data_IF_464107813749
#
_entry.id   IF_464107813749
#
_cell.length_a   1.000
_cell.length_b   1.000
_cell.length_c   1.000
_cell.angle_alpha   90.00
_cell.angle_beta   90.00
_cell.angle_gamma   90.00
#
_symmetry.space_group_name_H-M   'P 1'
#
loop_
_entity.id
_entity.type
_entity.pdbx_description
1 polymer ?
#
# COMPACT_ATOMS: atom_id res chain seq x y z
N UNK A 1 10.17 7.10 21.49
CA UNK A 1 11.58 7.65 22.25
C UNK A 1 12.88 7.20 21.69
N UNK A 2 13.37 6.11 22.02
CA UNK A 2 14.11 5.24 20.96
C UNK A 2 14.00 5.90 19.41
N UNK A 3 13.23 5.21 18.57
CA UNK A 3 12.92 5.51 17.04
C UNK A 3 12.70 7.13 16.77
N UNK A 4 13.08 7.74 17.82
CA UNK A 4 12.30 9.54 17.10
C UNK A 4 13.72 9.96 17.75
N UNK A 5 15.08 9.37 18.68
CA UNK A 5 16.64 9.51 18.92
C UNK A 5 17.37 9.26 17.53
N UNK A 6 16.67 8.19 17.08
CA UNK A 6 17.71 7.14 15.96
C UNK A 6 17.32 8.15 14.44
N UNK A 7 15.62 8.49 14.41
CA UNK A 7 15.16 9.32 13.38
C UNK A 7 16.41 11.04 13.44
N UNK A 8 16.10 11.35 14.53
CA UNK A 8 16.96 12.73 14.70
C UNK A 8 18.65 12.84 14.49
N UNK A 9 19.42 11.65 14.82
CA UNK A 9 20.21 11.26 14.35
C UNK A 9 20.79 11.21 12.97
N UNK A 10 19.58 10.91 12.37
CA UNK A 10 20.52 10.79 10.80
C UNK A 10 20.67 12.08 9.95
N UNK A 11 21.70 12.41 9.36
CA UNK A 11 22.07 13.57 8.51
C UNK A 11 21.27 13.89 7.64
N UNK A 12 20.70 15.34 7.60
CA UNK A 12 19.75 15.50 6.18
C UNK A 12 19.98 14.86 4.56
N UNK A 13 21.60 14.76 4.52
CA UNK A 13 21.88 14.70 2.97
C UNK A 13 21.99 12.97 3.22
N UNK A 14 21.71 11.82 4.03
CA UNK A 14 21.54 10.84 4.30
C UNK A 14 20.11 10.56 4.37
N UNK A 15 18.66 11.61 4.59
CA UNK A 15 17.66 11.74 4.72
C UNK A 15 17.15 11.97 3.50
N UNK A 16 17.57 12.55 2.63
CA UNK A 16 17.25 12.74 1.17
C UNK A 16 17.99 12.04 0.22
N UNK A 17 18.77 10.84 0.89
CA UNK A 17 19.42 9.87 -0.40
C UNK A 17 18.66 8.82 -0.78
N UNK A 18 18.21 8.23 -1.79
CA UNK A 18 17.61 7.11 -2.63
C UNK A 18 18.28 6.09 -2.59
N UNK A 19 19.78 6.15 -2.46
CA UNK A 19 20.65 5.02 -2.21
C UNK A 19 20.35 4.82 -0.75
N UNK A 20 20.73 6.05 0.95
CA UNK A 20 20.90 5.34 1.87
C UNK A 20 19.16 4.79 2.46
N UNK A 21 18.42 5.35 2.26
CA UNK A 21 17.01 5.54 2.57
C UNK A 21 16.73 4.13 2.61
N UNK A 22 16.64 3.29 1.95
CA UNK A 22 16.25 1.46 2.05
C UNK A 22 16.88 0.82 3.66
N UNK A 23 18.52 1.01 3.75
CA UNK A 23 19.02 0.77 4.55
C UNK A 23 18.38 1.53 6.04
N UNK A 24 18.38 2.66 6.10
CA UNK A 24 17.81 3.54 6.86
C UNK A 24 16.09 2.94 7.89
N UNK A 25 15.38 2.56 6.85
CA UNK A 25 14.01 2.00 6.96
C UNK A 25 14.00 1.29 7.72
N UNK A 26 15.11 0.15 6.99
CA UNK A 26 15.26 -0.97 7.54
C UNK A 26 15.49 -0.94 9.12
N UNK A 27 16.77 -0.40 9.22
CA UNK A 27 17.22 0.25 10.81
C UNK A 27 15.94 0.43 11.74
N UNK A 28 15.20 1.49 10.70
CA UNK A 28 13.87 1.91 11.50
C UNK A 28 12.99 1.18 12.09
N UNK A 29 12.46 -0.13 11.17
CA UNK A 29 11.31 -0.86 11.17
C UNK A 29 11.99 -1.74 12.50
N UNK A 30 13.16 -1.71 13.03
CA UNK A 30 13.31 -2.59 14.51
C UNK A 30 13.05 -1.74 15.85
N UNK A 31 13.28 -0.61 15.96
CA UNK A 31 13.43 0.09 16.65
C UNK A 31 10.98 0.01 17.37
N UNK A 32 11.39 -0.82 18.93
CA UNK A 32 10.57 -0.78 19.22
C UNK A 32 9.49 -1.84 19.24
N UNK A 33 10.40 -2.95 18.39
CA UNK A 33 9.97 -4.21 18.28
C UNK A 33 10.79 -5.18 19.41
N UNK A 34 9.40 -6.35 20.05
CA UNK A 34 10.58 -6.65 20.93
C UNK A 34 10.71 -7.97 20.14
N UNK A 35 11.83 -8.33 20.78
CA UNK A 35 12.61 -9.78 20.22
C UNK A 35 11.61 -11.35 19.32
N UNK A 36 10.70 -11.09 20.14
CA UNK A 36 9.55 -12.46 20.65
C UNK A 36 8.90 -12.02 19.87
N UNK A 37 8.32 -11.31 19.25
CA UNK A 37 7.36 -10.34 18.45
C UNK A 37 7.61 -10.55 16.93
N UNK A 38 9.27 -9.75 16.59
CA UNK A 38 10.02 -10.29 15.51
C UNK A 38 10.42 -12.07 15.05
N UNK A 39 10.46 -12.32 16.19
CA UNK A 39 10.42 -14.10 15.86
C UNK A 39 8.88 -14.74 15.37
N UNK A 40 8.27 -14.41 16.08
CA UNK A 40 6.63 -14.68 15.96
C UNK A 40 6.15 -14.42 14.24
N UNK A 41 6.67 -13.42 14.10
CA UNK A 41 6.50 -12.45 12.56
C UNK A 41 6.88 -13.10 11.35
N UNK A 42 8.11 -13.71 11.68
CA UNK A 42 8.97 -14.22 10.77
C UNK A 42 8.61 -15.94 10.74
N UNK A 43 8.21 -16.41 11.33
CA UNK A 43 7.47 -17.69 11.30
C UNK A 43 5.96 -17.82 11.09
N UNK A 44 4.90 -16.73 11.14
CA UNK A 44 4.11 -15.90 10.23
C UNK A 44 4.42 -16.34 8.82
N UNK A 45 5.63 -16.04 8.21
CA UNK A 45 6.08 -15.21 7.20
C UNK A 45 6.15 -17.02 6.05
N UNK A 46 6.64 -18.31 7.24
CA UNK A 46 6.37 -19.45 6.08
C UNK A 46 5.52 -20.38 5.69
N UNK A 47 4.09 -19.48 6.44
CA UNK A 47 3.05 -19.96 6.24
C UNK A 47 2.18 -19.16 5.03
N UNK A 48 2.00 -17.68 5.23
CA UNK A 48 1.78 -17.11 4.12
C UNK A 48 2.47 -16.51 2.85
N UNK A 49 3.86 -16.59 2.54
CA UNK A 49 4.94 -17.05 1.14
C UNK A 49 4.73 -15.80 0.61
N UNK A 50 3.70 -14.57 1.19
CA UNK A 50 3.37 -13.72 0.32
C UNK A 50 4.91 -12.61 0.31
N UNK A 51 5.18 -12.40 1.03
CA UNK A 51 6.05 -10.86 1.89
C UNK A 51 8.03 -12.02 1.76
N UNK A 52 8.69 -11.08 1.62
CA UNK A 52 9.90 -11.39 1.52
C UNK A 52 10.59 -11.45 3.46
N UNK A 53 9.53 -10.44 4.32
CA UNK A 53 10.23 -10.14 5.50
C UNK A 53 8.82 -9.79 6.12
N UNK A 54 8.26 -10.00 7.25
CA UNK A 54 8.07 -9.43 8.23
C UNK A 54 8.36 -9.20 9.44
N UNK A 55 8.58 -7.40 10.40
CA UNK A 55 9.23 -7.63 11.85
C UNK A 55 7.96 -7.43 12.48
N UNK A 56 6.96 -7.21 12.28
CA UNK A 56 5.84 -7.20 13.18
C UNK A 56 5.99 -5.65 14.01
N UNK A 57 6.83 -4.59 13.00
CA UNK A 57 6.40 -3.07 13.10
C UNK A 57 5.06 -2.76 13.61
N UNK A 58 4.84 -1.68 14.64
CA UNK A 58 3.92 -1.25 14.79
C UNK A 58 3.33 -0.12 14.02
N UNK A 59 2.38 0.02 13.52
CA UNK A 59 1.33 0.98 12.94
C UNK A 59 2.12 2.35 12.94
N UNK A 60 2.20 2.60 14.30
CA UNK A 60 2.16 3.98 15.23
C UNK A 60 3.57 4.14 14.68
N UNK A 61 4.60 3.38 14.70
CA UNK A 61 6.09 3.25 14.22
C UNK A 61 6.41 3.40 12.43
N UNK A 62 5.32 2.91 11.86
CA UNK A 62 5.38 3.33 10.83
C UNK A 62 5.38 4.65 9.82
N UNK A 63 4.05 4.89 10.38
CA UNK A 63 3.32 6.31 10.51
C UNK A 63 4.32 7.38 11.11
N UNK A 64 5.15 7.50 12.20
CA UNK A 64 6.12 8.02 12.47
C UNK A 64 7.41 7.89 11.58
N UNK A 65 7.90 7.01 11.22
CA UNK A 65 8.60 6.88 10.36
C UNK A 65 8.43 7.65 9.09
N UNK A 66 7.08 7.17 8.08
CA UNK A 66 6.30 8.34 6.90
C UNK A 66 6.55 9.89 7.30
N UNK A 67 6.00 10.40 8.48
CA UNK A 67 5.88 11.49 8.72
C UNK A 67 7.20 12.03 8.83
N UNK A 68 7.86 11.92 9.00
CA UNK A 68 9.86 11.84 9.59
C UNK A 68 10.18 12.06 7.78
N UNK A 69 9.88 10.98 6.60
CA UNK A 69 10.49 11.27 5.60
C UNK A 69 9.80 12.29 5.03
N UNK A 70 8.11 12.51 4.90
CA UNK A 70 7.70 13.22 4.70
C UNK A 70 8.55 14.62 4.59
N UNK A 71 8.68 14.92 5.81
CA UNK A 71 9.04 16.16 6.27
C UNK A 71 10.42 16.47 6.40
N UNK A 72 10.87 15.81 5.86
CA UNK A 72 12.80 15.93 5.64
C UNK A 72 12.83 15.77 4.01
N UNK A 73 11.61 15.64 3.45
CA UNK A 73 11.59 15.78 1.82
C UNK A 73 10.50 16.56 1.10
N UNK A 74 9.98 17.66 2.03
CA UNK A 74 8.93 18.52 1.83
C UNK A 74 9.17 19.14 0.37
N UNK A 75 10.34 19.68 0.54
CA UNK A 75 10.96 20.36 -1.04
C UNK A 75 11.34 19.39 -2.29
N UNK A 76 11.51 18.19 -1.89
CA UNK A 76 12.48 17.23 -3.14
C UNK A 76 11.25 15.64 -2.89
N UNK A 77 9.77 15.64 -2.93
CA UNK A 77 9.16 15.00 -3.42
C UNK A 77 9.53 13.67 -4.23
N UNK A 78 10.44 14.02 -5.15
CA UNK A 78 11.20 13.20 -6.07
C UNK A 78 11.84 11.88 -5.23
N UNK A 79 12.77 12.46 -4.30
CA UNK A 79 13.26 11.25 -3.48
C UNK A 79 12.23 10.54 -2.99
N UNK A 80 10.96 10.82 -2.86
CA UNK A 80 10.07 9.61 -2.07
C UNK A 80 9.70 8.73 -3.19
N UNK A 81 9.49 9.19 -4.27
CA UNK A 81 8.79 8.74 -5.21
C UNK A 81 9.92 7.81 -5.89
N UNK A 82 11.22 8.12 -5.99
CA UNK A 82 12.27 7.23 -6.07
C UNK A 82 12.41 6.42 -5.53
N UNK A 83 12.10 6.17 -4.18
CA UNK A 83 12.48 5.19 -3.39
C UNK A 83 11.48 4.00 -2.84
N UNK A 84 9.88 3.85 -3.85
CA UNK A 84 8.86 3.41 -3.99
C UNK A 84 9.08 1.73 -4.85
N UNK A 85 10.07 2.09 -5.47
CA UNK A 85 10.21 0.87 -6.25
C UNK A 85 11.48 0.00 -5.68
N UNK A 86 12.04 0.88 -4.91
CA UNK A 86 12.97 -0.18 -4.24
C UNK A 86 12.05 -0.81 -3.22
N UNK A 87 11.64 -0.45 -2.05
CA UNK A 87 10.44 -0.76 -1.38
C UNK A 87 9.77 -2.05 -1.67
N UNK A 88 8.55 -1.65 -2.95
CA UNK A 88 8.40 -2.34 -3.72
C UNK A 88 9.00 -3.80 -3.99
N UNK A 89 10.02 -3.89 -4.13
CA UNK A 89 11.18 -4.99 -4.64
C UNK A 89 11.92 -5.10 -3.73
N UNK A 90 11.56 -4.88 -2.38
CA UNK A 90 12.15 -5.65 -1.57
C UNK A 90 10.96 -6.41 -0.74
N UNK A 91 9.67 -6.26 -0.94
CA UNK A 91 9.03 -6.93 -0.78
C UNK A 91 8.50 -7.39 0.55
N UNK A 92 8.89 -6.64 1.84
CA UNK A 92 8.48 -6.78 3.06
C UNK A 92 7.17 -6.21 3.45
N UNK A 93 6.80 -6.43 4.42
CA UNK A 93 5.22 -6.17 4.98
C UNK A 93 5.69 -4.95 5.10
N UNK A 94 6.47 -4.26 5.92
CA UNK A 94 6.57 -2.81 6.44
C UNK A 94 6.70 -2.04 5.01
N UNK A 95 7.74 -2.73 3.99
CA UNK A 95 8.26 -2.26 3.48
C UNK A 95 7.01 -1.42 2.13
N UNK A 96 6.11 -2.89 2.09
CA UNK A 96 4.58 -2.21 1.11
C UNK A 96 3.94 -1.64 2.29
N UNK A 97 3.81 -1.35 3.42
CA UNK A 97 3.08 -0.58 4.16
C UNK A 97 3.54 1.03 4.27
N UNK A 98 5.09 1.13 4.08
CA UNK A 98 5.41 2.43 4.37
C UNK A 98 5.08 2.62 2.83
N UNK A 99 5.59 1.99 1.48
CA UNK A 99 5.54 2.29 0.18
C UNK A 99 3.23 3.10 0.02
N UNK A 100 2.60 2.24 1.00
CA UNK A 100 1.34 2.82 1.28
C UNK A 100 1.10 4.37 1.75
N UNK A 101 1.76 3.99 2.46
CA UNK A 101 2.13 5.65 3.40
C UNK A 101 2.81 6.41 2.60
N UNK A 102 3.44 6.52 1.38
CA UNK A 102 4.27 7.44 1.13
C UNK A 102 3.54 8.09 -0.25
N UNK A 103 2.86 6.63 -1.06
CA UNK A 103 1.82 6.93 -1.79
C UNK A 103 0.63 7.63 -1.61
N UNK A 104 -0.05 7.60 -0.31
CA UNK A 104 -0.71 8.65 0.32
C UNK A 104 -0.56 10.04 0.39
N UNK A 105 0.74 10.55 0.68
CA UNK A 105 1.29 11.77 1.65
C UNK A 105 2.19 12.60 0.88
N UNK A 106 2.84 11.97 -0.24
CA UNK A 106 3.38 12.88 -1.23
C UNK A 106 3.04 13.85 -2.46
N UNK A 107 3.89 14.69 -2.50
CA UNK A 107 3.22 16.14 -3.37
C UNK A 107 3.33 15.73 -4.62
N UNK A 108 1.90 14.77 -5.25
CA UNK A 108 1.63 14.14 -6.54
C UNK A 108 1.88 15.25 -7.34
N UNK A 109 0.91 16.21 -6.92
CA UNK A 109 0.72 17.83 -7.78
C UNK A 109 1.91 18.36 -8.62
N UNK A 110 2.76 18.62 -7.39
CA UNK A 110 4.24 19.24 -7.82
C UNK A 110 5.07 17.61 -9.17
N UNK A 111 4.50 16.69 -8.87
CA UNK A 111 5.07 16.14 -9.80
C UNK A 111 4.44 15.73 -11.08
N UNK A 112 3.09 16.25 -11.23
CA UNK A 112 2.45 15.98 -12.27
C UNK A 112 1.59 14.33 -12.62
N UNK A 113 1.63 13.54 -11.60
CA UNK A 113 1.38 12.27 -11.46
C UNK A 113 0.16 11.88 -10.15
N UNK A 114 -0.35 10.76 -10.31
CA UNK A 114 -0.96 10.41 -9.20
C UNK A 114 -0.69 9.46 -7.96
N UNK A 115 -0.95 9.16 -7.18
CA UNK A 115 -0.49 8.27 -6.51
C UNK A 115 -1.03 6.86 -7.07
N UNK A 116 -2.33 6.65 -8.05
CA UNK A 116 -2.85 5.54 -8.62
C UNK A 116 -1.96 5.03 -9.90
N UNK A 117 -1.34 6.19 -10.71
CA UNK A 117 -0.49 5.97 -11.78
C UNK A 117 0.58 5.12 -11.04
N UNK A 118 1.69 5.65 -10.04
CA UNK A 118 2.64 5.55 -9.27
C UNK A 118 2.27 3.85 -8.67
N UNK A 119 1.39 3.50 -8.16
CA UNK A 119 0.93 2.47 -7.61
C UNK A 119 0.51 1.27 -9.00
N UNK A 120 0.13 1.55 -10.43
CA UNK A 120 0.19 1.02 -11.26
C UNK A 120 1.43 0.78 -12.07
N UNK A 121 2.24 1.24 -11.59
CA UNK A 121 3.74 0.66 -12.31
C UNK A 121 4.18 0.38 -11.55
N UNK A 122 3.94 -0.01 -10.00
CA UNK A 122 4.98 -0.81 -9.09
C UNK A 122 4.29 -2.06 -9.26
N UNK A 123 2.89 -2.38 -9.45
CA UNK A 123 2.43 -3.68 -9.37
C UNK A 123 2.76 -5.24 -10.14
N UNK A 124 3.15 -6.09 -9.30
CA UNK A 124 3.53 -7.10 -10.54
C UNK A 124 2.77 -7.84 -10.49
N UNK A 125 2.65 -9.17 -11.43
CA UNK A 125 1.81 -10.37 -11.43
C UNK A 125 1.69 -10.72 -10.23
N UNK A 126 2.04 -11.08 -9.33
CA UNK A 126 1.64 -11.50 -7.97
C UNK A 126 1.78 -10.33 -6.54
N UNK A 127 0.90 -10.34 -6.00
CA UNK A 127 0.71 -8.90 -4.93
C UNK A 127 0.34 -9.94 -3.92
N UNK A 128 0.60 -9.74 -2.57
CA UNK A 128 0.03 -9.94 -1.18
C UNK A 128 -1.49 -9.04 -1.17
N UNK A 129 -2.50 -9.57 -0.83
CA UNK A 129 -3.62 -8.55 -1.03
C UNK A 129 -3.72 -7.54 0.31
N UNK A 130 -3.38 -7.71 1.34
CA UNK A 130 -2.91 -7.25 2.61
C UNK A 130 -2.33 -5.76 2.13
N UNK A 131 -1.36 -6.14 0.96
CA UNK A 131 -0.49 -4.94 0.55
C UNK A 131 -1.30 -3.92 -0.44
N UNK A 132 -1.92 -4.55 -1.17
CA UNK A 132 -3.08 -3.37 -1.88
C UNK A 132 -4.21 -2.77 -1.28
N UNK A 133 -4.60 -3.51 -0.44
CA UNK A 133 -5.37 -2.77 0.61
C UNK A 133 -4.73 -1.81 1.50
N UNK A 134 -3.82 -2.07 1.51
CA UNK A 134 -3.29 -1.19 2.74
C UNK A 134 -2.80 0.21 1.86
N UNK A 135 -2.78 -0.14 0.39
CA UNK A 135 -2.40 1.27 -0.35
C UNK A 135 -3.97 1.73 -0.64
N UNK A 136 -4.44 1.05 -1.38
CA UNK A 136 -6.04 1.66 -1.18
C UNK A 136 -6.43 2.74 -0.36
N UNK A 137 -6.75 1.61 1.19
CA UNK A 137 -7.19 2.69 2.34
C UNK A 137 -6.46 4.00 2.96
N UNK A 138 -5.17 3.65 2.26
CA UNK A 138 -4.21 5.38 2.95
C UNK A 138 -4.55 5.73 2.03
N UNK A 139 -4.84 5.79 0.84
CA UNK A 139 -4.58 6.94 -0.41
C UNK A 139 -6.12 7.55 -0.17
N UNK A 140 -7.48 6.59 -0.16
CA UNK A 140 -8.07 7.24 0.05
C UNK A 140 -8.49 8.00 1.64
N UNK A 141 -7.70 7.09 2.33
CA UNK A 141 -7.86 8.17 3.80
C UNK A 141 -7.26 9.42 3.87
N UNK A 142 -6.41 9.56 2.87
CA UNK A 142 -5.76 10.79 2.84
C UNK A 142 -6.10 12.13 1.90
N UNK A 143 -7.49 11.24 1.32
CA UNK A 143 -8.62 12.66 0.94
C UNK A 143 -8.21 12.84 -0.80
N UNK A 144 -7.57 11.06 -0.99
CA UNK A 144 -7.09 11.32 -2.73
C UNK A 144 -8.70 10.56 -3.30
N UNK A 145 -8.75 10.94 -4.56
CA UNK A 145 -10.24 10.31 -5.32
C UNK A 145 -10.04 8.89 -5.69
N UNK A 146 -10.96 8.09 -5.75
CA UNK A 146 -10.89 6.56 -6.30
C UNK A 146 -10.40 7.48 -7.76
N UNK A 147 -9.85 6.39 -8.33
CA UNK A 147 -9.79 6.11 -9.90
C UNK A 147 -11.36 6.46 -10.80
N UNK A 148 -11.40 6.92 -11.52
CA UNK A 148 -12.28 7.01 -12.31
C UNK A 148 -12.73 5.69 -12.59
N UNK A 149 -14.26 5.66 -13.01
CA UNK A 149 -15.20 4.18 -13.82
C UNK A 149 -14.17 3.61 -14.73
N UNK A 150 -14.15 4.81 -15.79
CA UNK A 150 -13.06 4.37 -17.28
C UNK A 150 -12.06 3.14 -16.82
N UNK A 151 -10.93 3.88 -15.50
CA UNK A 151 -9.77 3.09 -15.34
C UNK A 151 -10.26 1.91 -14.32
N UNK A 152 -11.36 1.73 -13.45
CA UNK A 152 -11.46 0.99 -12.53
C UNK A 152 -12.56 -0.08 -13.78
N UNK A 153 -12.92 -0.25 -14.57
CA UNK A 153 -13.00 -1.10 -15.88
C UNK A 153 -12.25 -1.55 -16.62
N UNK A 154 -11.06 -0.74 -16.76
CA UNK A 154 -10.51 -1.64 -17.81
C UNK A 154 -9.13 -2.25 -16.48
N UNK A 155 -9.45 -2.01 -15.27
CA UNK A 155 -8.23 -2.83 -14.49
C UNK A 155 -9.42 -4.44 -14.07
N UNK A 156 -10.75 -4.42 -13.98
CA UNK A 156 -11.63 -5.36 -13.77
C UNK A 156 -11.30 -6.22 -15.38
N UNK A 157 -11.35 -5.64 -16.59
CA UNK A 157 -10.96 -6.53 -17.99
C UNK A 157 -9.40 -7.10 -18.07
N UNK A 158 -8.91 -6.63 -17.59
CA UNK A 158 -7.58 -6.90 -17.15
C UNK A 158 -6.74 -8.45 -16.83
N UNK A 159 -7.93 -8.57 -15.71
CA UNK A 159 -7.96 -9.65 -14.94
C UNK A 159 -7.01 -9.98 -13.72
N UNK A 160 -6.72 -10.95 -12.70
CA UNK A 160 -5.32 -11.09 -12.35
C UNK A 160 -5.20 -10.28 -11.03
N UNK A 161 -4.12 -9.59 -10.85
CA UNK A 161 -4.22 -8.49 -9.26
C UNK A 161 -4.53 -7.45 -9.82
N UNK A 162 -4.72 -6.80 -11.02
CA UNK A 162 -5.36 -5.06 -11.69
C UNK A 162 -6.79 -5.72 -11.42
N UNK A 163 -7.75 -6.81 -11.58
CA UNK A 163 -8.93 -6.62 -11.29
C UNK A 163 -9.06 -6.98 -9.37
N UNK A 164 -7.77 -7.41 -9.02
CA UNK A 164 -8.05 -7.49 -7.77
C UNK A 164 -8.01 -5.84 -6.87
N UNK A 165 -7.00 -5.03 -7.73
CA UNK A 165 -6.89 -3.90 -7.10
C UNK A 165 -8.26 -2.80 -7.43
N UNK A 166 -8.81 -3.56 -8.35
CA UNK A 166 -10.37 -2.51 -9.18
C UNK A 166 -11.26 -3.17 -7.99
N UNK A 167 -11.10 -4.37 -7.21
CA UNK A 167 -12.30 -4.53 -6.61
C UNK A 167 -12.21 -3.83 -5.11
N UNK A 168 -11.06 -3.57 -4.53
CA UNK A 168 -10.37 -3.18 -3.20
C UNK A 168 -10.89 -1.51 -3.74
N UNK A 169 -10.73 -0.83 -4.80
CA UNK A 169 -11.07 0.40 -4.99
C UNK A 169 -12.50 0.54 -5.10
N UNK A 170 -13.42 -0.33 -5.55
CA UNK A 170 -14.65 -0.27 -5.60
C UNK A 170 -15.12 -0.81 -4.66
N UNK A 171 -14.93 -1.03 -3.89
CA UNK A 171 -15.03 -1.60 -2.28
C UNK A 171 -14.92 -0.45 -1.26
N UNK A 172 -13.92 0.22 -1.08
CA UNK A 172 -13.48 1.20 -0.30
C UNK A 172 -13.83 2.19 -0.75
N UNK A 173 -14.45 2.27 -1.86
CA UNK A 173 -15.19 3.88 -2.37
C UNK A 173 -16.76 3.47 -1.93
N UNK A 174 -17.06 2.05 -2.20
CA UNK A 174 -18.87 1.80 -1.62
C UNK A 174 -18.85 2.44 -0.12
N UNK A 175 -18.00 1.60 1.06
CA UNK A 175 -17.85 1.86 1.92
C UNK A 175 -17.56 3.51 2.60
N UNK A 176 -16.97 4.37 1.50
CA UNK A 176 -17.24 5.58 1.64
C UNK A 176 -18.21 6.50 1.50
N UNK A 177 -19.55 5.58 0.80
CA UNK A 177 -20.29 6.55 0.60
C UNK A 177 -20.73 6.91 -0.92
N UNK A 178 -19.89 5.98 -2.17
CA UNK A 178 -19.80 6.25 -3.59
C UNK A 178 -20.76 4.41 -3.84
N UNK A 179 -21.08 4.77 -4.41
CA UNK A 179 -22.11 3.59 -4.87
C UNK A 179 -21.72 2.96 -6.38
N UNK A 180 -21.14 2.04 -6.48
CA UNK A 180 -20.76 1.71 -7.39
C UNK A 180 -21.77 1.44 -8.66
N UNK A 181 -21.13 1.92 -9.99
CA UNK A 181 -21.90 2.03 -11.39
C UNK A 181 -22.21 1.08 -11.62
N UNK A 182 -23.57 0.67 -12.67
CA UNK A 182 -23.86 -0.32 -13.69
C UNK A 182 -22.70 -0.70 -13.59
N UNK A 183 -22.11 -0.19 -14.77
CA UNK A 183 -20.71 -0.67 -15.53
C UNK A 183 -19.65 -1.80 -14.78
N UNK A 184 -19.68 -1.05 -13.74
CA UNK A 184 -18.51 -1.89 -12.33
C UNK A 184 -19.54 -2.70 -12.33
N UNK A 185 -20.42 -2.87 -11.61
CA UNK A 185 -21.38 -4.02 -11.23
C UNK A 185 -21.45 -4.82 -12.49
N UNK A 186 -21.59 -5.00 -13.47
CA UNK A 186 -21.91 -5.99 -14.50
C UNK A 186 -20.38 -6.55 -15.08
N UNK A 187 -19.27 -5.36 -15.08
CA UNK A 187 -17.47 -6.07 -14.94
C UNK A 187 -17.37 -6.97 -13.45
N UNK A 188 -17.80 -6.50 -12.57
CA UNK A 188 -17.68 -7.08 -11.57
C UNK A 188 -18.43 -8.74 -11.86
N UNK A 189 -20.04 -9.06 -11.72
CA UNK A 189 -20.43 -10.33 -11.93
C UNK A 189 -19.55 -10.86 -13.22
N UNK A 190 -19.65 -10.46 -14.29
CA UNK A 190 -18.80 -11.12 -15.49
C UNK A 190 -17.21 -12.00 -16.00
N UNK A 191 -16.66 -11.18 -14.07
CA UNK A 191 -14.77 -11.53 -14.03
C UNK A 191 -14.94 -13.04 -13.64
N UNK A 192 -14.28 -13.57 -14.23
CA UNK A 192 -13.68 -15.45 -13.34
C UNK A 192 -13.01 -15.02 -12.14
N UNK A 193 -13.47 -15.84 -10.89
CA UNK A 193 -12.64 -15.69 -9.78
C UNK A 193 -12.65 -17.00 -9.10
N UNK A 194 -12.52 -17.91 -10.11
CA UNK A 194 -12.54 -19.40 -10.24
C UNK A 194 -11.04 -19.45 -9.26
N UNK A 195 -9.67 -19.07 -9.10
CA UNK A 195 -8.67 -18.73 -8.53
C UNK A 195 -8.48 -18.00 -7.91
N UNK A 196 -9.52 -17.15 -7.46
CA UNK A 196 -8.91 -15.83 -6.89
C UNK A 196 -9.33 -16.25 -5.01
N UNK A 197 -8.58 -15.93 -3.91
CA UNK A 197 -8.38 -16.02 -3.09
C UNK A 197 -10.13 -15.69 -1.88
N UNK A 198 -9.95 -16.15 -0.91
CA UNK A 198 -11.45 -15.96 -0.74
C UNK A 198 -11.59 -14.78 0.04
N UNK A 199 -10.98 -14.15 0.15
CA UNK A 199 -10.98 -12.26 0.17
C UNK A 199 -12.02 -11.79 -0.65
N UNK A 200 -11.27 -12.22 -1.69
CA UNK A 200 -11.66 -11.41 -3.04
C UNK A 200 -12.91 -11.42 -3.46
N UNK A 201 -13.35 -12.79 -3.39
CA UNK A 201 -14.32 -13.49 -3.10
C UNK A 201 -15.33 -12.66 -2.38
N UNK A 202 -15.23 -12.25 -0.95
CA UNK A 202 -16.07 -11.95 -0.47
C UNK A 202 -16.15 -10.12 -0.40
N UNK A 203 -15.26 -9.66 -1.06
CA UNK A 203 -14.85 -8.03 -1.17
C UNK A 203 -16.42 -8.59 -2.45
N UNK A 204 -15.89 -9.17 -3.41
CA UNK A 204 -16.83 -9.03 -5.01
C UNK A 204 -18.45 -9.08 -4.17
N UNK A 205 -18.06 -10.31 -3.33
CA UNK A 205 -19.77 -10.22 -3.12
C UNK A 205 -20.59 -8.82 -2.49
N UNK A 206 -19.51 -8.27 -1.36
CA UNK A 206 -20.00 -6.66 -1.00
C UNK A 206 -20.37 -6.39 -1.81
N UNK A 207 -19.58 -6.17 -2.85
CA UNK A 207 -19.80 -5.31 -4.04
C UNK A 207 -21.58 -5.28 -4.44
N UNK A 208 -21.78 -6.75 -4.84
CA UNK A 208 -23.19 -7.12 -5.89
C UNK A 208 -24.02 -7.10 -4.90
N UNK A 209 -23.72 -7.75 -3.51
CA UNK A 209 -25.25 -8.00 -2.87
C UNK A 209 -25.11 -6.53 -2.19
N UNK A 210 -25.92 -5.94 -1.90
CA UNK A 210 -26.23 -5.14 -0.38
C UNK A 210 -26.70 -6.23 0.86
N UNK A 211 -25.35 -5.94 1.75
CA UNK A 211 -25.54 -6.76 3.16
C UNK A 211 -26.84 -6.65 3.48
N UNK A 212 -27.14 -7.90 3.37
CA UNK A 212 -28.94 -7.86 3.81
C UNK A 212 -28.48 -8.53 5.56
N UNK A 213 -28.48 -7.40 6.11
CA UNK A 213 -28.64 -6.90 7.77
C UNK A 213 -30.00 -7.43 8.23
#
# INVERSE_FOLDING_TARGET
>A
MALDAYLSSIPDRKAKSVRALPRILREAYTYNVPALIMKSSTDRLSVDGDYSFFLGTPDASLRRIASWLITKNSETPEVLASILPLLWNRHGREDLAMAALLLANIDHARMGTSPWRILEDLIRPREPIEGLLMCVEEILRSGRMCPNEERLCSWLEQGGVMQTLSLLCIHASKMRGRDPTPKELELTAASDYKQAPELVIRVRDRILYRDQV
#
